data_IF_489056502925
#
_entry.id   IF_489056502925
#
_cell.length_a   1.000
_cell.length_b   1.000
_cell.length_c   1.000
_cell.angle_alpha   90.00
_cell.angle_beta   90.00
_cell.angle_gamma   90.00
#
_symmetry.space_group_name_H-M   'P 1'
#
loop_
_entity.id
_entity.type
_entity.pdbx_description
1 polymer ?
#
# COMPACT_ATOMS: atom_id res chain seq x y z
N UNK A 1 3.49 20.49 1.76
CA UNK A 1 4.58 19.79 0.86
C UNK A 1 4.09 18.55 0.92
N UNK A 2 3.22 18.12 -0.37
CA UNK A 2 2.77 16.66 -0.35
C UNK A 2 3.86 15.69 -0.08
N UNK A 3 3.59 14.39 1.18
CA UNK A 3 4.40 13.74 1.32
C UNK A 3 3.79 12.22 0.67
N UNK A 4 3.42 12.66 -0.50
CA UNK A 4 3.38 11.41 -1.73
C UNK A 4 4.02 10.22 -1.67
N UNK A 5 3.81 9.41 -1.39
CA UNK A 5 4.75 8.19 -1.96
C UNK A 5 3.94 7.30 -3.16
N UNK A 6 5.12 6.91 -3.72
CA UNK A 6 5.06 5.59 -4.91
C UNK A 6 4.99 4.76 -4.03
N UNK A 7 3.57 3.60 -4.26
CA UNK A 7 4.72 2.38 -3.23
C UNK A 7 4.26 1.32 -4.92
N UNK A 8 5.13 0.01 -4.87
CA UNK A 8 5.06 -0.55 -6.35
C UNK A 8 5.05 -2.08 -5.40
N UNK A 9 4.53 -2.81 -6.22
CA UNK A 9 4.82 -4.02 -5.51
C UNK A 9 4.63 -5.21 -7.04
N UNK A 10 5.59 -5.84 -6.67
CA UNK A 10 6.46 -6.43 -7.06
C UNK A 10 6.14 -8.10 -7.58
N UNK A 11 5.06 -9.25 -8.52
CA UNK A 11 5.05 -10.20 -9.16
C UNK A 11 6.33 -11.21 -9.26
N UNK A 12 6.55 -12.32 -8.65
CA UNK A 12 7.94 -12.80 -8.92
C UNK A 12 8.19 -12.92 -10.75
N UNK A 13 9.22 -13.12 -11.03
CA UNK A 13 10.44 -12.86 -10.09
C UNK A 13 10.82 -11.17 -10.18
N UNK A 14 10.08 -10.55 -10.79
CA UNK A 14 10.51 -8.70 -10.25
C UNK A 14 9.40 -8.08 -11.30
N UNK A 15 8.24 -8.48 -11.92
CA UNK A 15 7.52 -8.19 -12.90
C UNK A 15 6.59 -6.84 -12.16
N UNK A 16 6.48 -5.80 -12.38
CA UNK A 16 5.26 -4.66 -11.61
C UNK A 16 4.11 -5.13 -11.78
N UNK A 17 3.73 -5.37 -10.84
CA UNK A 17 2.17 -5.83 -10.88
C UNK A 17 0.98 -5.17 -10.21
N UNK A 18 1.65 -3.89 -9.56
CA UNK A 18 0.74 -2.81 -9.09
C UNK A 18 1.15 -1.61 -8.58
N UNK A 19 0.82 -0.73 -9.02
CA UNK A 19 1.32 0.76 -8.60
C UNK A 19 -0.16 1.81 -7.81
N UNK A 20 0.69 2.41 -6.95
CA UNK A 20 -0.41 3.15 -6.68
C UNK A 20 0.24 4.51 -5.32
N UNK A 21 -0.10 5.40 -5.03
CA UNK A 21 0.22 6.65 -4.17
C UNK A 21 -0.68 6.49 -2.87
N UNK A 22 -0.30 7.25 -2.12
CA UNK A 22 -0.53 7.46 -0.66
C UNK A 22 0.04 8.71 0.05
N UNK A 23 0.08 9.13 1.02
CA UNK A 23 0.40 9.78 2.02
C UNK A 23 1.12 9.00 3.16
N UNK A 24 2.26 9.32 3.32
CA UNK A 24 3.47 8.93 4.11
C UNK A 24 3.12 9.82 5.09
N UNK A 25 2.18 9.06 6.83
CA UNK A 25 2.30 9.32 7.78
C UNK A 25 3.80 9.54 8.43
N UNK A 26 4.51 8.24 8.40
CA UNK A 26 5.80 7.80 9.39
C UNK A 26 6.59 7.26 8.27
N UNK A 27 7.71 7.06 8.52
CA UNK A 27 8.99 6.64 7.86
C UNK A 27 10.27 6.47 8.68
N UNK A 28 10.19 5.31 9.81
CA UNK A 28 11.29 4.91 10.41
C UNK A 28 12.60 3.97 9.82
N UNK A 29 13.00 3.77 10.63
CA UNK A 29 14.23 2.49 10.14
C UNK A 29 13.46 1.00 9.90
N UNK A 30 12.73 1.34 10.57
CA UNK A 30 12.06 -0.31 11.14
C UNK A 30 10.76 -0.11 10.17
N UNK A 31 9.92 0.38 9.67
CA UNK A 31 8.48 0.37 9.16
C UNK A 31 8.57 1.83 8.49
N UNK A 32 7.61 1.70 7.42
CA UNK A 32 6.23 2.90 6.93
C UNK A 32 5.14 2.94 7.02
N UNK A 33 4.51 3.87 7.36
CA UNK A 33 2.86 3.97 7.64
C UNK A 33 2.48 4.88 6.66
N UNK A 34 1.85 4.53 5.53
CA UNK A 34 0.83 5.50 4.78
C UNK A 34 -0.55 4.78 4.60
N UNK A 35 -1.30 6.33 4.62
CA UNK A 35 -2.62 6.93 4.78
C UNK A 35 -2.82 6.40 2.98
N UNK A 36 -3.85 5.94 2.71
CA UNK A 36 -4.52 5.92 1.34
C UNK A 36 -5.31 6.58 1.56
N UNK A 37 -5.60 7.65 0.64
CA UNK A 37 -7.23 7.95 0.58
C UNK A 37 -8.37 7.34 -0.77
N UNK A 38 -9.59 8.53 -0.20
CA UNK A 38 -10.80 7.60 -1.35
C UNK A 38 -10.29 7.85 -2.46
N UNK A 39 -10.74 7.42 -3.57
CA UNK A 39 -10.09 8.20 -4.90
C UNK A 39 -8.61 7.98 -5.67
N UNK A 40 -8.38 7.07 -5.11
CA UNK A 40 -6.51 6.88 -5.21
C UNK A 40 -6.79 5.78 -6.47
N UNK A 41 -5.66 5.75 -7.33
CA UNK A 41 -5.83 4.96 -8.50
C UNK A 41 -4.60 4.10 -7.89
N UNK A 42 -5.26 2.86 -8.42
CA UNK A 42 -4.14 1.19 -8.60
C UNK A 42 -4.39 0.87 -9.61
N UNK A 43 -3.29 0.71 -10.40
CA UNK A 43 -3.26 0.54 -11.28
C UNK A 43 -2.33 -0.79 -11.45
N UNK A 44 -2.87 -1.59 -12.38
CA UNK A 44 -2.44 -3.03 -12.12
C UNK A 44 -2.11 -3.30 -14.04
N UNK A 45 -0.90 -3.27 -13.72
CA UNK A 45 -0.27 -3.39 -15.29
C UNK A 45 -0.29 -4.71 -15.75
N UNK A 46 -0.09 -6.22 -14.78
CA UNK A 46 -0.19 -7.31 -15.85
C UNK A 46 -1.71 -7.33 -16.47
N UNK A 47 -2.67 -6.65 -15.76
CA UNK A 47 -4.26 -6.34 -16.72
C UNK A 47 -4.39 -5.48 -17.72
N UNK A 48 -3.36 -4.28 -17.89
CA UNK A 48 -3.85 -3.13 -17.94
C UNK A 48 -5.09 -2.24 -17.90
N UNK A 49 -5.20 -2.54 -16.34
CA UNK A 49 -6.37 -1.94 -16.07
C UNK A 49 -6.02 -0.81 -15.00
N UNK A 50 -6.90 0.34 -14.26
CA UNK A 50 -6.45 0.79 -13.39
C UNK A 50 -8.02 0.77 -12.74
N UNK A 51 -8.07 1.06 -11.43
CA UNK A 51 -8.99 0.52 -10.46
C UNK A 51 -8.95 1.77 -9.55
N UNK A 52 -9.84 2.82 -9.56
CA UNK A 52 -10.05 3.75 -8.49
C UNK A 52 -10.68 2.71 -7.25
N UNK A 53 -10.26 2.94 -6.15
CA UNK A 53 -10.39 2.49 -4.71
C UNK A 53 -10.94 3.88 -4.24
N UNK A 54 -12.19 3.57 -3.39
CA UNK A 54 -12.73 4.75 -2.51
C UNK A 54 -12.66 4.51 -0.99
N UNK A 55 -12.48 3.31 -0.54
CA UNK A 55 -11.89 2.95 0.58
C UNK A 55 -10.71 3.64 1.26
N UNK A 56 -10.79 3.97 2.41
CA UNK A 56 -9.63 4.66 3.26
C UNK A 56 -8.45 3.82 3.43
N UNK A 57 -7.45 3.35 3.86
CA UNK A 57 -6.80 2.35 4.25
C UNK A 57 -5.36 2.91 4.46
N UNK A 58 -4.98 2.23 5.58
CA UNK A 58 -3.92 2.83 6.29
C UNK A 58 -3.11 1.49 6.15
N UNK A 59 -1.61 1.36 5.48
CA UNK A 59 -1.00 0.45 5.07
C UNK A 59 0.58 0.34 5.69
N UNK A 60 0.89 -0.47 6.49
CA UNK A 60 1.86 -0.61 7.16
C UNK A 60 3.28 -1.61 6.23
N UNK A 61 4.44 -0.79 6.10
CA UNK A 61 5.26 -1.75 5.31
C UNK A 61 6.34 -2.40 6.50
N UNK A 62 6.72 -3.26 6.98
CA UNK A 62 7.69 -3.86 7.76
C UNK A 62 9.43 -3.66 6.86
N UNK A 63 10.09 -2.86 7.11
CA UNK A 63 11.16 -2.57 6.62
C UNK A 63 12.20 -4.01 6.92
N UNK A 64 12.33 -4.44 8.15
CA UNK A 64 12.80 -5.64 8.83
C UNK A 64 12.17 -7.16 8.80
N UNK A 65 11.16 -7.19 8.57
CA UNK A 65 10.19 -8.16 8.58
C UNK A 65 9.27 -8.42 6.96
N UNK A 66 9.00 -9.64 6.57
CA UNK A 66 8.72 -10.53 5.39
C UNK A 66 6.95 -10.12 5.16
N UNK A 67 6.26 -8.78 5.69
CA UNK A 67 5.24 -8.77 5.67
C UNK A 67 4.93 -7.41 5.26
N UNK A 68 3.56 -7.67 4.92
CA UNK A 68 2.96 -5.52 5.05
C UNK A 68 1.62 -5.91 5.63
N UNK A 69 1.08 -4.88 5.79
CA UNK A 69 -0.37 -5.17 6.85
C UNK A 69 -1.39 -3.75 6.01
N UNK A 70 -2.22 -3.96 5.25
CA UNK A 70 -3.20 -3.22 4.86
C UNK A 70 -4.59 -2.93 5.89
N UNK A 71 -4.94 -1.93 6.17
CA UNK A 71 -5.77 -1.70 7.26
C UNK A 71 -6.89 -1.02 6.60
N UNK A 72 -8.08 -1.34 6.42
CA UNK A 72 -9.52 -1.01 5.84
C UNK A 72 -10.04 -0.17 6.72
N UNK A 73 -9.99 1.01 6.87
CA UNK A 73 -10.60 1.87 7.67
C UNK A 73 -12.26 2.85 6.99
N UNK A 74 -13.30 2.59 7.97
CA UNK A 74 -14.57 3.31 7.62
C UNK A 74 -15.03 3.86 9.01
N UNK A 75 -15.96 5.45 9.00
CA UNK A 75 -16.04 6.17 10.19
C UNK A 75 -14.87 5.99 11.13
N UNK A 76 -13.82 6.39 10.64
CA UNK A 76 -12.96 6.07 11.61
C UNK A 76 -12.54 4.75 12.38
N UNK A 77 -12.88 3.76 11.88
CA UNK A 77 -12.61 2.07 12.87
C UNK A 77 -12.02 1.15 11.83
N UNK A 78 -11.32 0.10 11.99
CA UNK A 78 -10.43 -0.71 11.16
C UNK A 78 -11.34 -1.63 11.36
N UNK A 79 -12.18 -1.78 9.64
CA UNK A 79 -13.36 -2.38 9.49
C UNK A 79 -12.50 -4.33 9.12
N UNK A 80 -11.19 -4.40 7.91
CA UNK A 80 -11.04 -5.15 7.55
C UNK A 80 -8.95 -4.77 7.92
N UNK A 81 -8.69 -6.02 7.78
CA UNK A 81 -7.00 -5.81 7.92
C UNK A 81 -6.68 -7.33 7.26
N UNK A 82 -5.57 -7.11 5.90
CA UNK A 82 -4.98 -7.82 5.00
C UNK A 82 -3.28 -7.63 4.91
N UNK A 83 -3.53 -9.53 5.62
CA UNK A 83 -1.61 -9.56 5.84
C UNK A 83 -1.01 -9.90 4.75
N UNK A 84 -0.39 -9.13 3.81
CA UNK A 84 0.29 -9.60 2.42
C UNK A 84 1.79 -10.37 3.27
N UNK A 85 2.58 -11.28 2.91
CA UNK A 85 3.92 -11.94 2.78
C UNK A 85 4.78 -11.63 1.44
N UNK A 86 5.48 -10.75 1.87
CA UNK A 86 6.81 -10.17 0.75
C UNK A 86 8.53 -11.23 0.90
N UNK A 87 9.24 -11.61 -0.10
CA UNK A 87 10.53 -11.34 0.22
C UNK A 87 10.88 -10.02 0.28
N UNK A 88 12.37 -10.30 1.66
CA UNK A 88 13.16 -8.87 1.58
C UNK A 88 14.17 -8.70 0.85
N UNK A 89 14.20 -7.56 -0.02
CA UNK A 89 15.45 -7.22 -1.02
C UNK A 89 16.79 -7.27 -0.21
#
# INVERSE_FOLDING_TARGET
MSNLVKIKALKFPDILHYEWEGELLRHTTDYLLVLCKPGRKLIHHTKNKIFTIENTSLEYFSLKEWFTAAMEVEDGKVVSLKVSFRTLK
#
